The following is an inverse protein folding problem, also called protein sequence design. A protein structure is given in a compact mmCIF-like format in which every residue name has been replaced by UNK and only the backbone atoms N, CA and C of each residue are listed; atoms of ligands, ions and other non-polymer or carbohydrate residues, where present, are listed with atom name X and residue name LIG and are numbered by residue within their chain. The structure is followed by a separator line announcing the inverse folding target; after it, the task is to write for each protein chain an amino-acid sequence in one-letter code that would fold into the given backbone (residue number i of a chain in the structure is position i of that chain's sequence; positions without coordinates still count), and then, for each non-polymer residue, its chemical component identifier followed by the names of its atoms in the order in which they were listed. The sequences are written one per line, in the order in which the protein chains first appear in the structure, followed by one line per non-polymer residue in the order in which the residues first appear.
data_IF_243096726363
#
_entry.id   IF_243096726363
#
_cell.length_a   1.000
_cell.length_b   1.000
_cell.length_c   1.000
_cell.angle_alpha   90.00
_cell.angle_beta   90.00
_cell.angle_gamma   90.00
#
_symmetry.space_group_name_H-M   'P 1'
#
loop_
_entity.id
_entity.type
_entity.pdbx_description
1 polymer ?
#
# COMPACT_ATOMS: atom_id res chain seq x y z
N UNK A 1 -3.13 -10.32 -26.05
CA UNK A 1 -2.66 -11.59 -24.57
C UNK A 1 -3.66 -12.37 -24.29
N UNK A 2 -4.43 -11.93 -23.65
CA UNK A 2 -5.92 -12.64 -23.06
C UNK A 2 -6.94 -12.61 -23.76
N UNK A 3 -6.72 -12.16 -25.20
CA UNK A 3 -7.91 -12.52 -26.12
C UNK A 3 -7.67 -13.48 -27.52
N UNK A 4 -6.30 -13.94 -27.06
CA UNK A 4 -5.75 -14.84 -28.10
C UNK A 4 -6.17 -16.35 -27.92
N UNK A 5 -6.55 -16.65 -29.51
CA UNK A 5 -7.19 -18.58 -29.28
C UNK A 5 -6.24 -19.21 -28.38
N UNK A 6 -5.02 -19.02 -28.19
CA UNK A 6 -4.03 -20.06 -27.31
C UNK A 6 -4.96 -20.20 -25.73
N UNK A 7 -5.85 -18.77 -25.44
CA UNK A 7 -6.45 -18.84 -24.28
C UNK A 7 -8.00 -18.73 -24.17
N UNK A 8 -7.99 -19.44 -25.68
CA UNK A 8 -10.16 -19.92 -25.72
C UNK A 8 -10.13 -21.08 -24.34
N UNK A 9 -11.97 -20.09 -23.51
CA UNK A 9 -11.96 -21.34 -22.49
C UNK A 9 -11.04 -21.37 -21.35
N UNK A 10 -10.08 -20.65 -21.34
CA UNK A 10 -9.88 -20.13 -20.30
C UNK A 10 -9.65 -18.81 -19.38
N UNK A 11 -9.44 -17.75 -20.26
CA UNK A 11 -9.92 -16.63 -20.46
C UNK A 11 -11.55 -16.15 -20.28
N UNK A 12 -11.86 -15.14 -19.39
CA UNK A 12 -12.63 -14.61 -18.82
C UNK A 12 -12.58 -13.32 -18.14
N UNK A 13 -13.24 -12.42 -19.04
CA UNK A 13 -13.60 -11.02 -18.57
C UNK A 13 -13.85 -10.23 -17.67
N UNK A 14 -14.99 -10.75 -16.93
CA UNK A 14 -15.51 -11.16 -15.81
C UNK A 14 -15.09 -11.20 -14.87
N UNK A 15 -13.97 -12.29 -14.74
CA UNK A 15 -12.46 -12.74 -13.82
C UNK A 15 -11.77 -12.27 -13.55
N UNK A 16 -11.34 -10.97 -14.83
CA UNK A 16 -10.39 -10.39 -14.78
C UNK A 16 -10.45 -8.94 -14.65
N UNK A 17 -10.91 -8.34 -12.99
CA UNK A 17 -11.04 -6.72 -12.91
C UNK A 17 -9.67 -5.98 -13.18
N UNK A 18 -9.84 -5.50 -14.11
CA UNK A 18 -8.76 -3.93 -13.78
C UNK A 18 -8.73 -3.61 -12.29
N UNK A 19 -7.44 -3.17 -12.07
CA UNK A 19 -7.27 -2.20 -11.31
C UNK A 19 -7.79 -1.20 -11.28
N UNK A 20 -8.31 -0.12 -10.70
CA UNK A 20 -8.31 0.88 -10.61
C UNK A 20 -7.22 2.10 -11.26
N UNK A 21 -7.25 3.08 -11.46
CA UNK A 21 -6.20 3.86 -11.39
C UNK A 21 -5.88 4.14 -10.27
N UNK A 22 -4.55 4.10 -10.40
CA UNK A 22 -4.15 4.41 -9.33
C UNK A 22 -3.41 6.32 -9.21
N UNK A 23 -3.92 7.25 -8.43
CA UNK A 23 -3.52 8.70 -8.31
C UNK A 23 -1.89 9.09 -8.66
N UNK A 24 -1.39 10.10 -9.38
CA UNK A 24 -0.40 10.63 -9.67
C UNK A 24 0.27 10.77 -8.07
N UNK A 25 -0.29 11.20 -7.05
CA UNK A 25 -0.05 11.52 -5.62
C UNK A 25 0.46 10.31 -4.79
N UNK A 26 -0.25 9.13 -5.17
CA UNK A 26 0.69 7.94 -5.05
C UNK A 26 2.01 7.73 -5.03
N UNK A 27 2.44 7.97 -6.17
CA UNK A 27 3.42 8.30 -6.68
C UNK A 27 4.59 9.27 -6.62
N UNK A 28 4.27 9.92 -5.74
CA UNK A 28 5.29 11.29 -5.28
C UNK A 28 6.12 11.18 -4.66
N UNK A 29 6.34 10.28 -3.49
CA UNK A 29 7.34 9.26 -3.18
C UNK A 29 8.50 9.37 -4.05
N UNK A 30 8.65 8.79 -5.24
CA UNK A 30 9.37 8.20 -6.38
C UNK A 30 10.02 10.27 -7.19
N UNK A 31 8.97 10.80 -6.81
CA UNK A 31 9.50 12.40 -7.79
C UNK A 31 9.93 13.18 -6.52
N UNK A 32 10.06 13.01 -5.57
CA UNK A 32 10.89 13.51 -4.50
C UNK A 32 12.11 13.28 -3.86
N UNK A 33 12.77 13.77 -3.97
CA UNK A 33 14.16 13.04 -2.97
C UNK A 33 14.35 12.56 -1.55
N UNK A 34 14.25 11.79 -1.70
CA UNK A 34 13.68 10.82 -0.24
C UNK A 34 14.84 10.31 0.84
N UNK A 35 15.01 10.80 2.18
CA UNK A 35 16.11 10.58 2.36
C UNK A 35 16.00 8.99 3.13
N UNK A 36 16.57 8.35 3.40
CA UNK A 36 16.78 7.06 4.57
C UNK A 36 15.47 6.95 5.45
N UNK A 37 15.59 7.73 6.20
CA UNK A 37 14.54 7.61 7.52
C UNK A 37 13.67 8.47 6.62
N UNK A 38 13.40 8.95 5.90
CA UNK A 38 11.91 9.67 5.07
C UNK A 38 11.29 8.26 4.32
N UNK A 39 11.77 7.26 4.07
CA UNK A 39 11.61 5.72 3.47
C UNK A 39 11.19 5.38 4.67
N UNK A 40 11.38 4.85 5.49
CA UNK A 40 11.44 4.51 7.35
C UNK A 40 10.26 5.00 7.68
N UNK A 41 9.97 5.77 7.51
CA UNK A 41 8.89 6.75 8.25
C UNK A 41 7.55 6.74 7.39
N UNK A 42 8.00 6.79 5.79
CA UNK A 42 6.80 5.86 5.23
C UNK A 42 6.38 4.85 5.22
N UNK A 43 7.28 4.20 5.93
CA UNK A 43 7.11 2.40 5.53
C UNK A 43 6.08 2.20 7.36
N UNK A 44 6.92 2.67 7.85
CA UNK A 44 6.37 2.91 9.37
C UNK A 44 4.81 3.47 9.55
N UNK A 45 4.51 4.50 8.86
CA UNK A 45 2.88 4.73 8.70
C UNK A 45 2.08 3.77 7.64
N UNK A 46 2.77 3.29 6.44
CA UNK A 46 1.73 2.26 6.08
C UNK A 46 1.74 0.93 6.84
N UNK A 47 2.66 0.45 7.87
CA UNK A 47 2.45 -0.62 9.21
C UNK A 47 1.34 -0.25 9.58
N UNK A 48 0.97 1.53 10.24
CA UNK A 48 0.42 2.11 11.38
C UNK A 48 -1.33 1.65 10.52
N UNK A 49 -1.74 1.95 9.44
CA UNK A 49 -2.62 1.48 8.81
C UNK A 49 -3.20 0.39 9.39
N UNK A 50 -2.73 -0.80 8.97
CA UNK A 50 -3.15 -1.76 9.46
C UNK A 50 -3.22 -2.27 10.77
N UNK A 51 -3.00 -1.25 11.63
CA UNK A 51 -2.86 -1.53 13.00
C UNK A 51 -3.54 -0.34 13.92
N UNK A 52 -5.03 -0.31 13.71
CA UNK A 52 -5.75 1.41 14.03
C UNK A 52 -5.33 1.63 15.40
N UNK A 53 -5.15 0.38 17.14
CA UNK A 53 -4.89 0.93 17.89
C UNK A 53 -3.36 2.05 18.28
N UNK A 54 -2.10 1.16 17.31
CA UNK A 54 -1.19 2.08 17.24
C UNK A 54 -1.24 2.86 16.92
N UNK A 55 -1.70 3.07 15.50
CA UNK A 55 -2.02 4.25 14.67
C UNK A 55 -2.69 5.63 15.44
N UNK A 56 -3.64 5.53 16.57
CA UNK A 56 -4.23 6.39 17.49
C UNK A 56 -2.94 6.88 18.33
N UNK A 57 -2.62 5.69 18.91
CA UNK A 57 -1.27 6.13 19.89
C UNK A 57 0.00 7.01 19.32
N UNK A 58 0.27 6.72 17.97
CA UNK A 58 1.41 7.59 17.08
C UNK A 58 0.78 8.60 17.20
N UNK A 59 -0.52 8.92 16.35
CA UNK A 59 -1.32 10.35 16.19
C UNK A 59 -1.51 11.11 17.57
N UNK A 60 -1.56 10.50 18.60
CA UNK A 60 -1.49 11.34 20.21
C UNK A 60 -0.01 11.79 20.45
N UNK A 61 0.48 11.38 20.23
CA UNK A 61 2.39 11.46 20.54
C UNK A 61 2.56 10.73 21.73
N UNK A 62 2.27 9.55 21.87
CA UNK A 62 2.71 8.82 22.88
C UNK A 62 3.95 7.90 22.44
N UNK A 63 4.87 8.72 22.62
CA UNK A 63 6.07 7.82 22.48
C UNK A 63 6.40 6.65 21.82
N UNK A 64 5.60 5.27 22.31
CA UNK A 64 5.93 4.15 22.60
C UNK A 64 4.33 3.08 22.22
N UNK A 65 4.34 3.58 20.93
CA UNK A 65 3.72 2.09 20.08
C UNK A 65 4.25 0.75 20.60
N UNK A 66 3.70 0.17 21.69
CA UNK A 66 4.26 -0.90 22.21
C UNK A 66 3.14 -1.94 20.77
N UNK A 67 4.69 -2.29 19.91
CA UNK A 67 3.99 -3.93 19.51
C UNK A 67 3.53 -4.81 20.36
N UNK A 68 1.98 -5.53 20.76
CA UNK A 68 2.00 -6.26 21.57
C UNK A 68 1.27 -6.86 20.02
N UNK A 69 2.19 -8.44 19.61
CA UNK A 69 1.77 -8.90 18.53
C UNK A 69 0.41 -9.97 19.26
N UNK A 70 -0.14 -10.28 18.84
CA UNK A 70 -1.03 -12.18 18.95
C UNK A 70 -0.35 -12.83 18.94
#
# INVERSE_FOLDING_TARGET
ALADPYFEGLAKLEREPSCQPITKMEFEFERRRVTKEDIRDLIFREILEYHPQLLKDYMSGTERATFLYP
#
